data_IF_199729037574
#
_entry.id   IF_199729037574
#
_cell.length_a   1.000
_cell.length_b   1.000
_cell.length_c   1.000
_cell.angle_alpha   90.00
_cell.angle_beta   90.00
_cell.angle_gamma   90.00
#
_symmetry.space_group_name_H-M   'P 1'
#
loop_
_entity.id
_entity.type
_entity.pdbx_description
1 polymer ?
#
# COMPACT_ATOMS: atom_id res chain seq x y z
N UNK A 1 12.63 16.24 -15.69
CA UNK A 1 11.64 15.33 -14.20
C UNK A 1 10.67 15.96 -13.87
N UNK A 2 9.02 15.98 -13.90
CA UNK A 2 8.26 17.11 -13.16
C UNK A 2 8.52 16.51 -11.42
N UNK A 3 8.59 17.97 -10.98
CA UNK A 3 8.53 18.11 -9.49
C UNK A 3 6.96 17.82 -9.44
N UNK A 4 6.50 16.65 -8.80
CA UNK A 4 5.23 15.92 -8.95
C UNK A 4 5.17 16.60 -6.89
N UNK A 5 4.46 17.69 -6.65
CA UNK A 5 4.21 18.16 -5.70
C UNK A 5 2.84 17.65 -5.03
N UNK A 6 2.32 17.69 -3.49
CA UNK A 6 1.29 17.53 -2.37
C UNK A 6 0.15 18.72 -3.54
N UNK A 7 0.57 19.08 -4.53
CA UNK A 7 -0.24 20.19 -4.87
C UNK A 7 -1.62 19.65 -5.66
N UNK A 8 -3.09 19.96 -4.90
CA UNK A 8 -3.99 19.51 -5.36
C UNK A 8 -4.61 18.77 -4.24
N UNK A 9 -3.77 18.67 -2.85
CA UNK A 9 -4.67 18.10 -1.73
C UNK A 9 -5.28 19.36 -0.90
N UNK A 10 -6.08 18.97 -0.15
CA UNK A 10 -6.29 20.26 0.97
C UNK A 10 -4.83 20.24 2.13
N UNK A 11 -5.10 21.51 2.30
CA UNK A 11 -3.75 22.19 2.77
C UNK A 11 -3.36 21.97 4.54
N UNK A 12 -4.58 21.37 4.79
CA UNK A 12 -4.23 20.24 6.29
C UNK A 12 -4.02 19.07 5.94
N UNK A 13 -4.34 18.36 5.22
CA UNK A 13 -3.33 17.49 4.56
C UNK A 13 -1.90 17.36 4.18
N UNK A 14 -1.46 18.14 3.16
CA UNK A 14 -0.68 18.71 2.83
C UNK A 14 0.32 18.86 4.44
N UNK A 15 -0.13 19.82 5.29
CA UNK A 15 0.75 19.77 6.22
C UNK A 15 0.74 18.90 6.77
N UNK A 16 -0.10 17.74 7.23
CA UNK A 16 -0.05 16.47 7.82
C UNK A 16 1.00 15.72 7.72
N UNK A 17 0.99 15.57 5.92
CA UNK A 17 2.20 14.62 5.49
C UNK A 17 3.68 15.32 5.50
N UNK A 18 3.99 16.64 5.21
CA UNK A 18 4.74 17.56 5.67
C UNK A 18 5.35 17.04 7.56
N UNK A 19 4.54 17.43 7.99
CA UNK A 19 4.86 16.97 9.72
C UNK A 19 5.42 15.00 9.83
N UNK A 20 4.19 14.69 9.10
CA UNK A 20 4.67 12.83 8.92
C UNK A 20 5.91 12.47 9.09
N UNK A 21 6.08 13.20 7.65
CA UNK A 21 7.74 12.83 7.38
C UNK A 21 8.41 13.68 8.12
N UNK A 22 8.68 15.05 8.18
CA UNK A 22 9.75 15.39 9.59
C UNK A 22 9.88 14.69 10.31
N UNK A 23 8.82 14.04 11.44
CA UNK A 23 8.80 13.11 12.47
C UNK A 23 9.25 11.79 12.05
N UNK A 24 9.48 10.97 11.05
CA UNK A 24 9.89 9.94 10.60
C UNK A 24 11.50 10.65 10.14
N UNK A 25 11.89 11.33 10.16
CA UNK A 25 13.57 11.73 9.41
C UNK A 25 13.76 12.32 10.63
N UNK A 26 13.43 12.91 11.64
CA UNK A 26 13.89 12.91 13.40
C UNK A 26 14.16 11.65 13.99
N UNK A 27 13.65 10.38 13.56
CA UNK A 27 13.83 8.78 14.19
C UNK A 27 15.14 8.51 13.63
N UNK A 28 15.18 8.21 12.50
CA UNK A 28 15.92 7.55 11.43
C UNK A 28 16.89 8.65 11.02
N UNK A 29 17.30 9.71 10.68
CA UNK A 29 17.97 10.92 10.25
C UNK A 29 18.25 9.98 8.51
N UNK A 30 19.74 10.25 8.38
CA UNK A 30 20.20 9.91 7.12
C UNK A 30 19.93 9.08 6.51
N UNK A 31 19.22 7.56 7.37
CA UNK A 31 19.51 6.32 6.96
C UNK A 31 17.57 6.07 6.90
N UNK A 32 16.48 7.16 6.56
CA UNK A 32 15.52 7.35 6.05
C UNK A 32 15.70 7.73 3.86
N UNK A 33 15.44 6.18 3.76
CA UNK A 33 15.63 5.83 1.99
C UNK A 33 14.85 6.62 1.64
N UNK A 34 13.27 6.85 1.74
CA UNK A 34 12.08 7.07 1.18
C UNK A 34 11.33 7.44 2.23
N UNK A 35 10.06 8.17 2.13
CA UNK A 35 8.64 8.22 2.52
C UNK A 35 7.88 8.74 1.28
N UNK A 36 6.67 7.52 1.21
CA UNK A 36 5.74 7.68 -0.23
C UNK A 36 4.51 7.61 0.37
N UNK A 37 3.70 8.82 -0.60
CA UNK A 37 2.48 8.52 -0.50
C UNK A 37 2.11 7.83 -1.67
N UNK A 38 1.23 6.65 -1.32
CA UNK A 38 0.62 5.88 -2.51
C UNK A 38 -1.10 6.31 -1.94
N UNK A 39 -1.60 5.08 -3.26
CA UNK A 39 -3.18 4.92 -3.15
C UNK A 39 -4.05 6.20 -3.72
N UNK A 40 -5.20 6.40 -3.23
CA UNK A 40 -5.73 7.49 -3.53
C UNK A 40 -5.38 9.06 -3.69
N UNK A 41 -4.58 9.53 -2.52
CA UNK A 41 -4.11 10.47 -2.44
C UNK A 41 -2.66 10.94 -3.65
N UNK A 42 -2.18 9.76 -3.81
CA UNK A 42 -0.99 9.96 -4.95
C UNK A 42 -1.32 10.42 -5.84
N UNK A 43 -2.75 9.61 -6.37
CA UNK A 43 -2.85 9.82 -8.21
C UNK A 43 -4.01 10.18 -8.40
N UNK A 44 -4.36 11.11 -7.74
CA UNK A 44 -6.09 12.16 -8.07
C UNK A 44 -7.22 11.58 -7.75
N UNK A 45 -7.46 10.87 -6.88
CA UNK A 45 -8.46 10.00 -6.43
C UNK A 45 -9.03 10.26 -5.00
N UNK A 46 -8.25 11.32 -4.42
CA UNK A 46 -8.28 11.69 -3.38
C UNK A 46 -9.81 12.52 -2.68
N UNK A 47 -10.42 11.75 -1.41
CA UNK A 47 -11.70 12.20 -0.95
C UNK A 47 -12.12 12.19 0.45
N UNK A 48 -12.34 13.08 0.87
CA UNK A 48 -12.50 13.01 2.30
C UNK A 48 -13.11 11.89 2.85
N UNK A 49 -13.46 10.91 2.31
CA UNK A 49 -13.53 9.56 3.28
C UNK A 49 -12.38 8.66 2.98
N UNK A 50 -11.17 9.37 2.28
CA UNK A 50 -9.42 8.42 1.55
C UNK A 50 -9.23 8.29 2.71
N UNK A 51 -7.97 7.57 3.31
CA UNK A 51 -7.17 7.52 4.13
C UNK A 51 -5.77 7.89 3.46
N UNK A 52 -5.12 8.37 4.01
CA UNK A 52 -3.43 8.50 3.83
C UNK A 52 -3.08 6.95 3.76
N UNK A 53 -2.25 6.90 2.56
CA UNK A 53 -1.54 6.08 2.62
C UNK A 53 0.14 5.91 2.41
N UNK A 54 0.67 5.99 3.50
CA UNK A 54 2.13 6.25 3.49
C UNK A 54 3.26 4.68 3.60
N UNK A 55 3.66 4.54 2.86
CA UNK A 55 4.84 3.64 2.96
C UNK A 55 6.43 4.35 3.22
N UNK A 56 6.93 3.67 4.21
CA UNK A 56 8.52 4.17 4.35
C UNK A 56 9.69 3.35 4.12
N UNK A 57 10.64 3.43 3.91
CA UNK A 57 11.89 2.40 4.07
C UNK A 57 13.07 3.57 4.31
N UNK A 58 13.26 2.39 5.83
CA UNK A 58 14.79 2.85 6.50
C UNK A 58 15.80 1.96 6.74
N UNK A 59 17.52 2.18 6.90
CA UNK A 59 18.09 1.20 6.61
C UNK A 59 17.88 0.94 7.98
N UNK A 60 18.07 -0.62 8.72
CA UNK A 60 17.88 -0.75 9.84
C UNK A 60 17.38 -0.57 10.88
N UNK A 61 16.02 -0.88 10.78
CA UNK A 61 15.08 -0.28 11.92
C UNK A 61 15.31 -1.01 13.31
N UNK A 62 15.45 0.17 14.22
CA UNK A 62 15.08 -0.67 15.57
C UNK A 62 14.00 -0.80 16.64
N UNK A 63 14.05 -2.14 17.23
CA UNK A 63 12.21 -1.98 17.77
C UNK A 63 12.78 -0.97 19.01
N UNK A 64 13.07 -0.16 19.23
CA UNK A 64 12.95 1.10 20.29
C UNK A 64 13.05 2.18 19.17
N UNK A 65 13.19 2.52 18.07
CA UNK A 65 13.12 3.49 16.89
C UNK A 65 11.51 3.48 16.55
N UNK A 66 11.09 2.20 16.08
CA UNK A 66 9.95 1.84 15.50
C UNK A 66 9.07 2.30 16.81
N UNK A 67 8.86 1.87 18.13
CA UNK A 67 8.30 2.15 19.28
C UNK A 67 8.13 3.59 19.18
N UNK A 68 9.59 4.49 19.26
CA UNK A 68 9.58 6.03 19.49
C UNK A 68 8.79 6.58 18.09
N UNK A 69 8.76 6.11 16.85
CA UNK A 69 7.70 6.25 15.76
C UNK A 69 6.90 6.17 15.97
N UNK A 70 6.23 5.54 16.12
CA UNK A 70 4.67 4.83 16.93
C UNK A 70 4.23 5.51 17.61
N UNK A 71 4.84 6.22 18.63
CA UNK A 71 4.28 7.16 19.75
C UNK A 71 4.20 8.66 19.22
N UNK A 72 5.17 9.03 18.04
CA UNK A 72 5.21 10.20 17.44
C UNK A 72 3.82 10.52 16.29
N UNK A 73 3.83 8.96 15.83
CA UNK A 73 3.02 9.70 14.50
C UNK A 73 1.01 9.16 14.28
N UNK A 74 0.64 8.31 15.51
CA UNK A 74 -0.17 7.66 16.15
C UNK A 74 -1.58 8.83 16.07
N UNK A 75 -2.68 8.39 16.02
CA UNK A 75 -3.42 9.70 15.79
C UNK A 75 -3.56 10.48 17.05
N UNK A 76 -3.26 10.14 18.19
CA UNK A 76 -3.31 11.10 19.37
C UNK A 76 -2.37 11.86 19.54
N UNK A 77 -0.97 11.63 18.72
CA UNK A 77 0.03 12.50 18.78
C UNK A 77 0.03 13.43 17.32
N UNK A 78 -0.42 12.54 16.37
CA UNK A 78 -0.62 13.74 15.40
C UNK A 78 -1.79 13.76 14.42
N UNK A 79 -2.98 14.08 15.00
CA UNK A 79 -4.09 14.21 14.39
C UNK A 79 -4.43 14.33 12.52
N UNK A 80 -4.46 13.26 12.42
CA UNK A 80 -5.15 12.75 10.46
C UNK A 80 -6.17 13.77 10.53
N UNK A 81 -6.10 14.68 9.30
CA UNK A 81 -7.28 15.22 8.67
C UNK A 81 -8.16 14.22 7.61
N UNK A 82 -7.17 13.43 7.26
CA UNK A 82 -8.22 12.53 6.73
C UNK A 82 -9.20 11.46 7.34
N UNK A 83 -9.93 10.48 6.46
CA UNK A 83 -10.46 9.43 6.94
C UNK A 83 -9.48 8.52 8.32
N UNK A 84 -8.26 7.93 7.53
CA UNK A 84 -7.18 7.40 8.49
C UNK A 84 -5.95 7.93 7.88
N UNK A 85 -5.07 7.40 8.44
CA UNK A 85 -3.13 6.91 7.98
C UNK A 85 -3.59 5.31 8.44
N UNK A 86 -2.87 5.17 6.74
CA UNK A 86 -2.20 3.69 6.88
C UNK A 86 -0.95 3.67 6.50
N UNK A 87 0.06 3.48 7.83
CA UNK A 87 1.66 3.84 7.57
C UNK A 87 2.06 2.53 7.65
N UNK A 88 2.88 1.92 6.58
CA UNK A 88 3.84 0.59 6.84
C UNK A 88 5.57 1.38 6.64
N UNK A 89 6.19 1.00 7.87
CA UNK A 89 7.79 0.88 8.01
C UNK A 89 8.81 -0.51 7.20
N UNK A 90 9.47 -0.70 5.82
CA UNK A 90 9.91 -1.36 5.83
C UNK A 90 11.46 -1.32 6.18
N UNK A 91 12.54 -2.14 6.45
CA UNK A 91 13.56 -2.04 6.20
C UNK A 91 14.20 -2.29 4.98
N UNK A 92 15.07 -1.30 4.62
CA UNK A 92 15.21 -1.18 2.78
C UNK A 92 15.43 -2.08 2.51
N UNK A 93 16.30 -3.39 2.78
CA UNK A 93 16.50 -4.56 2.69
C UNK A 93 16.00 -5.65 2.31
N UNK A 94 14.75 -6.02 2.91
CA UNK A 94 13.66 -6.22 2.65
C UNK A 94 12.44 -5.85 0.97
N UNK A 95 13.12 -4.70 0.74
CA UNK A 95 12.74 -4.02 -0.63
C UNK A 95 13.58 -3.91 -2.14
N UNK A 96 14.77 -4.20 -1.80
CA UNK A 96 15.54 -4.14 -2.85
C UNK A 96 15.77 -5.64 -3.55
N UNK A 97 15.30 -6.83 -3.16
CA UNK A 97 14.76 -7.81 -3.67
C UNK A 97 13.95 -9.20 -3.11
N UNK A 98 12.78 -8.42 -3.39
CA UNK A 98 11.41 -8.19 -2.50
C UNK A 98 10.75 -9.88 -2.70
N UNK A 99 11.02 -10.28 -1.21
CA UNK A 99 10.31 -11.79 -1.15
C UNK A 99 8.85 -11.83 -0.22
N UNK A 100 7.90 -12.36 -1.12
CA UNK A 100 6.91 -12.68 0.06
C UNK A 100 6.87 -14.08 0.68
N UNK A 101 6.29 -13.82 1.72
CA UNK A 101 5.80 -12.49 2.53
C UNK A 101 7.11 -10.92 2.91
N UNK A 102 6.36 -9.82 2.32
CA UNK A 102 7.45 -9.01 2.82
C UNK A 102 7.14 -8.49 4.33
N UNK A 103 8.87 -8.66 5.18
CA UNK A 103 8.62 -8.50 6.32
C UNK A 103 8.76 -7.22 6.91
N UNK A 104 7.87 -6.56 6.98
CA UNK A 104 7.75 -4.96 7.15
C UNK A 104 7.72 -4.81 9.11
N UNK A 105 8.27 -3.51 9.21
CA UNK A 105 8.56 -3.58 10.56
C UNK A 105 7.77 -3.33 11.41
N UNK A 106 6.80 -2.36 10.56
CA UNK A 106 5.12 -1.74 11.46
C UNK A 106 4.21 -1.62 10.45
N UNK A 107 3.26 -1.69 10.87
CA UNK A 107 1.67 -1.74 10.35
C UNK A 107 1.10 -0.82 11.41
N UNK A 108 1.30 0.49 11.01
CA UNK A 108 -0.05 1.39 11.90
C UNK A 108 -1.24 1.88 11.13
N UNK A 109 -2.15 1.78 12.06
CA UNK A 109 -3.23 2.10 11.41
C UNK A 109 -4.08 3.38 12.32
N UNK A 110 -5.00 4.50 12.05
CA UNK A 110 -5.53 4.85 12.86
C UNK A 110 -5.88 6.12 12.67
N UNK A 111 -6.81 6.94 12.46
CA UNK A 111 -7.85 8.31 12.31
C UNK A 111 -9.34 8.40 13.10
N UNK A 112 -10.20 9.29 12.52
CA UNK A 112 -11.04 10.07 12.95
C UNK A 112 -12.20 8.97 12.30
N UNK A 113 -11.76 7.90 11.79
CA UNK A 113 -13.21 7.07 11.06
C UNK A 113 -12.17 5.56 10.72
N UNK A 114 -11.04 5.26 10.87
CA UNK A 114 -10.18 4.16 11.43
C UNK A 114 -9.83 3.73 12.88
N UNK A 115 -10.07 2.65 12.81
CA UNK A 115 -9.87 2.00 14.40
C UNK A 115 -8.20 2.07 14.61
N UNK A 116 -7.60 2.31 15.76
CA UNK A 116 -6.14 2.53 16.02
C UNK A 116 -6.11 1.02 15.76
N UNK A 117 -4.51 0.85 15.21
CA UNK A 117 -3.60 -1.14 15.15
C UNK A 117 -2.99 -0.48 14.68
N UNK A 118 -1.58 -1.65 15.37
CA UNK A 118 -0.17 -1.08 15.35
C UNK A 118 0.31 -2.60 15.72
N UNK A 119 1.52 -3.27 15.03
CA UNK A 119 1.68 -4.62 14.67
C UNK A 119 3.08 -4.12 14.45
N UNK A 120 3.96 -5.12 14.46
CA UNK A 120 5.58 -5.46 14.29
C UNK A 120 6.03 -6.97 14.26
N UNK A 121 4.73 -6.99 14.30
CA UNK A 121 4.25 -8.74 13.88
C UNK A 121 4.27 -9.09 11.70
N UNK A 122 5.09 -9.28 11.17
CA UNK A 122 4.67 -8.98 9.93
C UNK A 122 3.95 -10.49 9.68
N UNK A 123 3.32 -10.97 10.30
CA UNK A 123 2.31 -11.80 10.00
C UNK A 123 1.17 -11.77 10.45
N UNK A 124 1.24 -10.77 11.21
CA UNK A 124 -0.41 -10.52 11.59
C UNK A 124 -1.39 -10.02 10.45
N UNK A 125 -1.10 -9.92 9.63
CA UNK A 125 -1.90 -9.49 8.05
C UNK A 125 -1.82 -10.20 6.84
N UNK A 126 -2.63 -10.13 6.10
CA UNK A 126 -2.43 -10.94 5.38
C UNK A 126 -1.25 -10.49 4.25
N UNK A 127 -0.77 -11.58 3.73
CA UNK A 127 0.54 -11.23 3.12
C UNK A 127 0.72 -10.60 1.69
N UNK A 128 -0.41 -10.66 1.16
CA UNK A 128 -0.70 -9.96 -0.14
C UNK A 128 -1.25 -8.50 -0.26
N UNK A 129 -1.82 -8.06 0.89
CA UNK A 129 -1.82 -6.74 0.68
C UNK A 129 -0.47 -5.59 0.47
N UNK A 130 0.79 -5.89 1.34
CA UNK A 130 1.71 -5.26 1.16
C UNK A 130 2.49 -5.59 -0.12
N UNK A 131 2.28 -6.91 -0.71
CA UNK A 131 2.84 -7.29 -2.43
C UNK A 131 1.81 -6.14 -3.06
N UNK A 132 0.55 -6.04 -2.88
CA UNK A 132 -0.39 -5.61 -3.85
C UNK A 132 0.16 -3.87 -3.80
N UNK A 133 0.33 -3.38 -2.71
CA UNK A 133 0.55 -1.82 -2.57
C UNK A 133 1.58 -1.21 -3.22
N UNK A 134 2.57 -1.57 -2.79
CA UNK A 134 4.18 -2.00 -3.47
C UNK A 134 4.40 -1.61 -5.42
N UNK A 135 3.77 -3.29 -5.28
CA UNK A 135 3.40 -3.70 -7.16
C UNK A 135 2.72 -2.99 -7.79
N UNK A 136 1.39 -2.61 -7.34
CA UNK A 136 0.19 -1.44 -7.49
C UNK A 136 0.87 -0.03 -8.48
N UNK A 137 1.38 0.21 -7.10
CA UNK A 137 1.96 1.95 -7.19
C UNK A 137 3.13 2.01 -7.20
N UNK A 138 3.91 0.99 -7.92
CA UNK A 138 5.09 1.15 -8.30
C UNK A 138 5.54 2.69 -8.91
N UNK A 139 4.46 2.84 -10.16
CA UNK A 139 4.59 4.27 -10.86
C UNK A 139 4.05 5.37 -10.66
N UNK A 140 3.09 4.84 -9.70
CA UNK A 140 2.10 5.91 -9.33
C UNK A 140 1.88 6.54 -7.87
N UNK A 141 3.26 6.42 -6.87
CA UNK A 141 3.78 6.95 -5.68
C UNK A 141 4.29 8.03 -6.17
N UNK A 142 3.77 8.91 -5.05
CA UNK A 142 4.46 10.30 -4.98
C UNK A 142 5.31 10.25 -3.90
N UNK A 143 7.04 10.57 -3.76
CA UNK A 143 7.66 11.14 -2.85
C UNK A 143 7.60 12.33 -2.14
N UNK A 144 7.75 11.69 -1.16
CA UNK A 144 7.44 12.98 0.18
C UNK A 144 8.74 13.65 0.66
N UNK A 145 9.96 12.21 0.54
CA UNK A 145 10.86 12.63 1.14
C UNK A 145 11.94 11.31 0.81
N UNK A 146 13.06 11.97 0.07
CA UNK A 146 14.27 10.38 -0.33
C UNK A 146 14.57 9.93 -1.45
N UNK A 147 14.65 8.70 -1.75
CA UNK A 147 14.39 8.74 -3.60
C UNK A 147 12.91 8.04 -3.98
N UNK A 148 12.70 8.06 -5.26
CA UNK A 148 11.79 7.46 -5.62
C UNK A 148 11.38 5.98 -5.31
N UNK A 149 10.04 5.55 -5.12
CA UNK A 149 9.93 4.25 -4.95
C UNK A 149 10.11 3.15 -6.13
N UNK A 150 10.11 3.48 -7.33
CA UNK A 150 10.45 2.66 -8.43
C UNK A 150 12.01 2.32 -8.41
N UNK A 151 12.59 3.16 -7.79
CA UNK A 151 14.02 3.22 -7.71
C UNK A 151 14.75 2.13 -6.20
N UNK A 152 13.84 2.43 -5.41
CA UNK A 152 13.98 1.47 -3.92
C UNK A 152 13.67 0.01 -4.02
N UNK A 153 12.59 -0.09 -4.71
CA UNK A 153 11.71 -1.55 -4.45
C UNK A 153 12.19 -2.27 -5.80
N UNK A 154 13.04 -3.68 -5.30
CA UNK A 154 13.07 -4.14 -6.45
C UNK A 154 11.41 -4.72 -6.90
N UNK A 155 11.48 -5.14 -8.69
CA UNK A 155 10.14 -5.98 -9.06
C UNK A 155 9.52 -7.01 -8.06
N UNK A 156 8.41 -7.17 -7.90
CA UNK A 156 7.70 -8.49 -7.80
C UNK A 156 7.91 -9.35 -9.02
N UNK A 157 7.97 -10.49 -8.26
CA UNK A 157 7.74 -12.03 -9.92
C UNK A 157 6.28 -11.79 -9.86
N UNK A 158 5.99 -12.34 -11.04
CA UNK A 158 4.58 -12.23 -11.94
C UNK A 158 4.20 -13.34 -10.97
N UNK A 159 4.68 -14.43 -10.83
CA UNK A 159 3.98 -15.26 -10.05
C UNK A 159 3.66 -14.99 -8.65
N UNK A 160 4.51 -14.01 -7.41
CA UNK A 160 4.00 -13.82 -6.32
C UNK A 160 2.92 -12.70 -6.91
N UNK A 161 2.68 -11.74 -7.58
CA UNK A 161 1.52 -10.76 -7.88
C UNK A 161 0.26 -11.41 -8.13
N UNK A 162 0.66 -12.85 -9.50
CA UNK A 162 -0.93 -13.79 -9.49
C UNK A 162 -1.19 -13.33 -8.18
N UNK A 163 -0.56 -14.48 -7.81
CA UNK A 163 -0.71 -15.07 -6.60
C UNK A 163 -1.64 -14.22 -5.17
N UNK A 164 -1.02 -13.30 -5.29
CA UNK A 164 -1.54 -11.87 -4.57
C UNK A 164 -2.85 -11.29 -4.70
N UNK A 165 -2.88 -11.34 -6.00
CA UNK A 165 -4.61 -11.01 -6.68
C UNK A 165 -5.54 -12.07 -6.27
N UNK A 166 -5.10 -13.18 -6.69
CA UNK A 166 -6.16 -14.28 -6.05
C UNK A 166 -6.21 -14.37 -4.64
N UNK A 167 -5.18 -14.51 -3.83
CA UNK A 167 -5.51 -14.91 -2.50
C UNK A 167 -6.19 -12.96 -1.86
N UNK A 168 -6.27 -12.40 -2.26
CA UNK A 168 -6.80 -10.81 -2.48
C UNK A 168 -8.36 -10.68 -2.62
N UNK A 169 -8.83 -11.88 -3.67
CA UNK A 169 -10.24 -11.77 -4.18
C UNK A 169 -11.04 -12.74 -3.23
N UNK A 170 -10.26 -13.60 -2.71
CA UNK A 170 -10.18 -15.00 -1.88
C UNK A 170 -10.72 -14.31 -0.35
N UNK A 171 -9.90 -13.39 -0.06
CA UNK A 171 -10.01 -12.99 1.80
C UNK A 171 -11.40 -11.61 1.58
N UNK A 172 -11.49 -10.93 0.15
CA UNK A 172 -12.74 -10.13 0.16
C UNK A 172 -13.73 -11.11 0.43
N UNK A 173 -14.08 -12.35 -0.39
CA UNK A 173 -15.17 -13.38 -0.40
C UNK A 173 -15.71 -13.45 0.98
N UNK A 174 -14.25 -13.69 2.13
CA UNK A 174 -14.59 -14.30 3.29
C UNK A 174 -14.82 -12.75 4.30
N UNK A 175 -14.14 -11.96 4.28
CA UNK A 175 -14.17 -11.34 4.89
C UNK A 175 -14.62 -9.64 4.55
N UNK A 176 -15.18 -9.20 3.67
CA UNK A 176 -15.64 -8.28 3.35
C UNK A 176 -16.79 -8.86 1.52
N UNK A 177 -18.00 -9.93 1.93
CA UNK A 177 -18.83 -10.10 0.54
C UNK A 177 -19.25 -9.43 -0.20
N UNK A 178 -19.77 -7.92 0.86
CA UNK A 178 -20.50 -7.05 0.03
C UNK A 178 -19.79 -5.90 0.00
N UNK A 179 -19.21 -5.45 -1.31
CA UNK A 179 -19.07 -3.86 -1.49
C UNK A 179 -18.34 -3.91 -3.01
N UNK A 180 -17.61 -2.93 -3.06
CA UNK A 180 -17.33 -2.84 -4.91
C UNK A 180 -15.69 -2.78 -4.49
N UNK A 181 -15.02 -3.54 -3.20
CA UNK A 181 -13.73 -3.62 -3.25
C UNK A 181 -13.38 -4.67 -3.98
N UNK A 182 -14.11 -6.14 -3.92
CA UNK A 182 -13.95 -7.69 -4.54
C UNK A 182 -13.74 -7.33 -5.95
N UNK A 183 -14.69 -6.77 -6.52
CA UNK A 183 -14.94 -6.52 -7.77
C UNK A 183 -13.77 -5.95 -8.52
N UNK A 184 -13.42 -4.46 -7.72
CA UNK A 184 -12.90 -3.29 -8.73
C UNK A 184 -11.09 -4.05 -8.07
N UNK A 185 -11.06 -5.08 -7.38
CA UNK A 185 -9.53 -5.49 -7.09
C UNK A 185 -9.36 -6.81 -8.50
N UNK A 186 -10.52 -7.36 -8.39
CA UNK A 186 -10.51 -8.57 -9.32
C UNK A 186 -10.39 -7.86 -10.59
N UNK A 187 -11.09 -6.71 -11.17
CA UNK A 187 -11.19 -5.91 -12.48
C UNK A 187 -9.74 -5.94 -12.45
N UNK A 188 -9.23 -4.76 -11.71
CA UNK A 188 -7.71 -4.19 -11.84
C UNK A 188 -6.64 -5.27 -11.88
N UNK A 189 -6.80 -6.56 -11.22
CA UNK A 189 -5.58 -7.67 -11.19
C UNK A 189 -6.18 -8.48 -12.30
N UNK A 190 -7.02 -8.82 -13.23
CA UNK A 190 -7.01 -9.30 -14.48
C UNK A 190 -6.64 -8.52 -15.43
N UNK A 191 -6.76 -7.23 -15.39
CA UNK A 191 -5.94 -5.99 -16.27
C UNK A 191 -4.66 -6.73 -16.40
N UNK A 192 -4.03 -6.63 -15.23
CA UNK A 192 -2.44 -6.77 -14.60
C UNK A 192 -1.87 -8.34 -15.22
N UNK A 193 -3.08 -9.47 -15.21
CA UNK A 193 -2.60 -10.57 -15.66
C UNK A 193 -2.75 -10.80 -17.34
N UNK A 194 -3.81 -9.77 -18.04
CA UNK A 194 -3.64 -9.88 -19.72
C UNK A 194 -2.72 -8.97 -20.08
N UNK A 195 -2.48 -7.82 -19.14
CA UNK A 195 -1.86 -6.56 -20.26
C UNK A 195 0.02 -6.64 -19.56
N UNK A 196 -0.24 -7.02 -18.48
CA UNK A 196 1.04 -6.89 -17.54
C UNK A 196 1.35 -5.22 -16.95
N UNK A 197 0.07 -4.48 -17.12
CA UNK A 197 -0.17 -3.24 -16.60
C UNK A 197 -0.76 -3.02 -15.32
N UNK A 198 -0.04 -2.29 -14.18
CA UNK A 198 -0.80 -1.70 -13.06
C UNK A 198 -1.45 -0.69 -13.81
N UNK A 199 -2.65 -0.52 -12.56
CA UNK A 199 -3.63 0.74 -12.81
C UNK A 199 -3.79 1.11 -11.60
N UNK A 200 -5.04 2.02 -11.66
CA UNK A 200 -5.68 2.36 -10.65
C UNK A 200 -7.24 1.26 -10.39
N UNK A 201 -8.14 1.30 -9.33
CA UNK A 201 -9.45 0.71 -9.29
C UNK A 201 -10.03 1.07 -10.55
N UNK A 202 -10.30 2.63 -10.99
CA UNK A 202 -11.28 2.98 -12.07
C UNK A 202 -10.76 2.29 -13.07
N UNK A 203 -9.17 2.66 -13.77
CA UNK A 203 -8.87 2.07 -14.56
C UNK A 203 -9.40 0.34 -15.08
N UNK A 204 -9.00 -0.29 -13.98
CA UNK A 204 -9.28 -1.94 -14.28
C UNK A 204 -10.72 -2.29 -14.45
N UNK A 205 -11.88 -1.32 -14.10
CA UNK A 205 -12.90 -1.67 -14.13
C UNK A 205 -13.55 -1.16 -15.42
N UNK A 206 -13.14 0.44 -15.58
CA UNK A 206 -13.09 0.58 -17.28
C UNK A 206 -12.57 -0.06 -18.14
N UNK A 207 -11.78 -0.63 -17.85
CA UNK A 207 -10.92 -1.51 -19.33
C UNK A 207 -12.02 -3.33 -18.93
N UNK A 208 -12.14 -3.67 -18.14
CA UNK A 208 -12.79 -4.71 -17.85
C UNK A 208 -14.54 -4.81 -18.70
N UNK A 209 -15.17 -3.84 -18.39
CA UNK A 209 -16.19 -3.57 -19.25
C UNK A 209 -16.13 -3.22 -20.81
N UNK A 210 -15.05 -2.45 -20.94
CA UNK A 210 -14.06 -2.71 -22.60
C UNK A 210 -14.33 -3.50 -23.39
N UNK A 211 -13.88 -4.47 -22.25
CA UNK A 211 -13.96 -6.23 -22.72
C UNK A 211 -15.07 -6.52 -23.09
N UNK A 212 -16.28 -6.44 -22.88
CA UNK A 212 -17.13 -6.75 -22.40
C UNK A 212 -17.67 -7.67 -21.32
N UNK A 213 -16.74 -7.81 -20.39
CA UNK A 213 -17.20 -8.88 -19.27
C UNK A 213 -17.58 -8.16 -18.52
N UNK A 214 -18.36 -8.79 -17.14
CA UNK A 214 -19.15 -8.64 -15.88
C UNK A 214 -17.56 -8.59 -14.80
N UNK A 215 -17.66 -8.12 -13.45
CA UNK A 215 -17.52 -7.93 -12.21
C UNK A 215 -17.58 -9.26 -11.96
N UNK A 216 -18.41 -10.40 -12.03
CA UNK A 216 -18.50 -11.91 -11.89
C UNK A 216 -17.73 -12.27 -12.71
N UNK A 217 -17.59 -12.43 -13.45
CA UNK A 217 -16.25 -12.93 -14.59
C UNK A 217 -14.67 -12.85 -14.13
N UNK A 218 -14.71 -11.44 -13.92
CA UNK A 218 -13.15 -11.01 -13.22
C UNK A 218 -12.91 -11.98 -11.76
N UNK A 219 -14.28 -12.14 -10.68
CA UNK A 219 -14.26 -12.75 -9.67
C UNK A 219 -13.60 -13.91 -10.00
N UNK A 220 -14.13 -14.66 -11.08
CA UNK A 220 -14.40 -16.48 -11.09
C UNK A 220 -12.90 -16.92 -11.94
N UNK A 221 -12.60 -15.91 -12.61
CA UNK A 221 -11.27 -16.13 -13.44
C UNK A 221 -10.31 -15.52 -12.30
N UNK A 222 -10.39 -14.89 -11.64
CA UNK A 222 -9.22 -14.18 -10.63
C UNK A 222 -8.83 -15.53 -9.77
N UNK A 223 -9.81 -16.15 -9.55
CA UNK A 223 -10.18 -17.10 -7.68
C UNK A 223 -9.83 -18.52 -8.82
N UNK A 224 -10.10 -18.95 -9.88
CA UNK A 224 -9.22 -19.96 -10.11
C UNK A 224 -7.95 -20.17 -10.79
N UNK A 225 -7.21 -18.82 -10.58
CA UNK A 225 -5.68 -19.11 -10.23
C UNK A 225 -4.98 -19.16 -9.36
N UNK A 226 -4.32 -19.95 -9.37
CA UNK A 226 -3.24 -20.63 -7.68
C UNK A 226 -2.71 -19.93 -6.92
N UNK A 227 -3.05 -19.44 -5.86
CA UNK A 227 -2.68 -19.00 -4.79
C UNK A 227 -1.40 -19.31 -4.43
N UNK A 228 -0.47 -18.87 -3.29
CA UNK A 228 0.80 -19.13 -2.83
C UNK A 228 0.26 -19.34 -1.56
N UNK A 229 0.82 -20.26 -0.80
CA UNK A 229 0.41 -20.62 0.61
C UNK A 229 2.55 -20.33 0.82
N UNK A 230 2.34 -18.64 1.45
CA UNK A 230 3.68 -18.36 1.67
C UNK A 230 4.08 -19.01 3.41
N UNK A 231 3.48 -19.65 4.04
CA UNK A 231 3.36 -20.29 5.40
C UNK A 231 3.75 -21.41 5.12
N UNK A 232 4.06 -22.07 3.88
CA UNK A 232 4.53 -23.40 2.96
C UNK A 232 6.06 -22.90 3.08
N UNK A 233 6.80 -23.41 4.39
CA UNK A 233 8.09 -23.52 3.62
C UNK A 233 7.75 -25.22 2.62
N UNK A 234 9.14 -25.78 2.24
CA UNK A 234 9.35 -27.00 1.68
C UNK A 234 8.59 -28.35 2.84
#
# INVERSE_FOLDING_TARGET
>A
MSEWTTQGLPSDVQNYLSELTERVISVFGDRTVGVWLIGSAAYGGYTENSDLDVQTAVEGPTDSEVTALVEMINHEALPCPAAGLEFVLYDRDVLVDPVAPLQWSLNLNGGPQRSASVSTDYTSEAWFWFVLDLAVVREQSMTLHGQDLVDVVGPFSREVQVAAIADSVRWHAEHVPTGPSRSANAARGLRFIETGTWGSKPDGVAWLAATGRTPEQAIDLVEGLSGLNPDGGP
#
